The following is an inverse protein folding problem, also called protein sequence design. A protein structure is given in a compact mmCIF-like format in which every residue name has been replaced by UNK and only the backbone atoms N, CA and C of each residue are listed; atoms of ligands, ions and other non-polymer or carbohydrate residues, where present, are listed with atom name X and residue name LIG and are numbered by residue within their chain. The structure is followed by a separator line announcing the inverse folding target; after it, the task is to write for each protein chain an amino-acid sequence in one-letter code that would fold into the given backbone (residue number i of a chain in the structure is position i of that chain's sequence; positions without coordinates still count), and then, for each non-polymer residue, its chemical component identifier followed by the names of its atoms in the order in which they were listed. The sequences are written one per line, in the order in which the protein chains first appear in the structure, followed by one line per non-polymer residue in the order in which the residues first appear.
data_IF_814710712428
#
_entry.id   IF_814710712428
#
_cell.length_a   1.000
_cell.length_b   1.000
_cell.length_c   1.000
_cell.angle_alpha   90.00
_cell.angle_beta   90.00
_cell.angle_gamma   90.00
#
_symmetry.space_group_name_H-M   'P 1'
#
loop_
_entity.id
_entity.type
_entity.pdbx_description
1 polymer ?
#
# COMPACT_ATOMS: atom_id res chain seq x y z
N UNK A 1 -23.97 -22.88 12.57
CA UNK A 1 -24.64 -21.62 10.75
C UNK A 1 -24.40 -20.39 11.27
N UNK A 2 -25.65 -19.82 12.38
CA UNK A 2 -25.98 -18.36 12.52
C UNK A 2 -24.71 -17.32 12.35
N UNK A 3 -23.32 -17.70 13.23
CA UNK A 3 -22.41 -16.62 12.77
C UNK A 3 -21.90 -16.16 11.67
N UNK A 4 -22.11 -17.37 10.70
CA UNK A 4 -21.23 -17.11 9.32
C UNK A 4 -22.03 -16.01 8.96
N UNK A 5 -23.40 -16.08 8.53
CA UNK A 5 -24.62 -15.40 7.89
C UNK A 5 -24.16 -13.90 9.10
N UNK A 6 -24.61 -13.51 9.94
CA UNK A 6 -24.55 -12.18 10.90
C UNK A 6 -22.82 -11.87 10.24
N UNK A 7 -21.58 -12.30 10.26
CA UNK A 7 -20.29 -11.90 9.58
C UNK A 7 -20.43 -11.21 8.37
N UNK A 8 -21.16 -12.49 7.30
CA UNK A 8 -21.20 -11.89 5.81
C UNK A 8 -22.29 -10.79 5.32
N UNK A 9 -23.23 -10.43 6.29
CA UNK A 9 -24.39 -9.33 6.57
C UNK A 9 -23.51 -8.10 7.06
N UNK A 10 -22.43 -8.21 8.16
CA UNK A 10 -21.85 -7.09 8.74
C UNK A 10 -20.93 -6.31 7.50
N UNK A 11 -19.97 -7.49 7.17
CA UNK A 11 -19.14 -7.18 6.05
C UNK A 11 -19.97 -6.44 5.22
N UNK A 12 -20.71 -7.19 4.10
CA UNK A 12 -21.41 -6.24 3.17
C UNK A 12 -21.95 -5.37 3.56
N UNK A 13 -22.69 -4.98 4.82
CA UNK A 13 -23.02 -3.33 5.05
C UNK A 13 -22.21 -2.55 5.02
N UNK A 14 -20.84 -2.81 6.04
CA UNK A 14 -19.54 -2.41 6.13
C UNK A 14 -18.96 -1.75 4.45
N UNK A 15 -19.07 -2.72 3.37
CA UNK A 15 -18.30 -2.57 2.03
C UNK A 15 -19.35 -1.86 1.73
N UNK A 16 -20.70 -1.51 1.60
CA UNK A 16 -21.50 -0.56 1.01
C UNK A 16 -21.56 0.89 2.04
N UNK A 17 -20.99 0.62 3.19
CA UNK A 17 -20.97 2.17 3.64
C UNK A 17 -19.42 2.99 2.99
N UNK A 18 -18.45 2.06 2.65
CA UNK A 18 -17.50 2.47 2.16
C UNK A 18 -17.58 3.30 0.61
N UNK A 19 -18.02 1.97 0.18
CA UNK A 19 -18.19 2.18 -1.43
C UNK A 19 -19.02 3.56 -2.10
N UNK A 20 -19.79 4.21 -0.92
CA UNK A 20 -21.05 5.06 -1.10
C UNK A 20 -21.28 5.96 -0.57
N UNK A 21 -20.01 6.21 1.18
CA UNK A 21 -20.30 6.96 1.79
C UNK A 21 -19.51 8.22 1.23
N UNK A 22 -20.06 9.57 1.33
CA UNK A 22 -19.18 11.04 1.34
C UNK A 22 -17.75 10.83 1.15
N UNK A 23 -17.01 11.37 0.81
CA UNK A 23 -15.45 11.21 0.68
C UNK A 23 -15.21 10.35 1.47
N UNK A 24 -15.50 8.93 1.19
CA UNK A 24 -14.92 7.60 1.88
C UNK A 24 -14.52 6.80 0.41
N UNK A 25 -12.58 5.98 0.73
CA UNK A 25 -12.33 5.20 -0.42
C UNK A 25 -12.64 4.09 0.19
N UNK A 26 -13.00 2.94 -0.66
CA UNK A 26 -13.18 1.51 -0.42
C UNK A 26 -11.78 0.44 -0.58
N UNK A 27 -11.88 -0.45 0.16
CA UNK A 27 -10.83 -1.70 0.45
C UNK A 27 -9.92 -1.59 -0.96
N UNK A 28 -10.35 -1.61 -2.22
CA UNK A 28 -9.89 -2.07 -3.29
C UNK A 28 -8.74 -0.81 -3.69
N UNK A 29 -9.65 0.47 -3.52
CA UNK A 29 -9.00 1.98 -3.86
C UNK A 29 -8.20 2.04 -2.45
N UNK A 30 -8.04 1.70 -1.66
CA UNK A 30 -7.05 1.88 -0.48
C UNK A 30 -5.95 1.04 -0.93
N UNK A 31 -6.00 -0.29 -1.28
CA UNK A 31 -4.53 -1.40 -1.90
C UNK A 31 -3.76 -0.19 -2.88
N UNK A 32 -4.65 0.28 -3.96
CA UNK A 32 -4.00 1.65 -4.85
C UNK A 32 -2.72 2.77 -4.28
N UNK A 33 -3.21 2.78 -3.75
CA UNK A 33 -2.94 3.95 -2.64
C UNK A 33 -2.09 4.01 -1.40
N UNK A 34 -1.88 2.58 -1.02
CA UNK A 34 -0.35 1.73 -0.10
C UNK A 34 0.60 2.30 -0.44
N UNK A 35 1.61 2.48 -1.36
CA UNK A 35 2.91 2.74 -1.72
C UNK A 35 3.09 4.26 -1.85
N UNK A 36 1.76 4.73 -2.19
CA UNK A 36 2.05 6.32 -2.47
C UNK A 36 2.07 7.11 -0.83
N UNK A 37 1.15 6.05 -0.21
CA UNK A 37 1.03 6.53 1.46
C UNK A 37 2.98 6.25 1.78
N UNK A 38 3.34 5.40 1.64
CA UNK A 38 4.40 4.71 2.62
C UNK A 38 5.59 5.47 2.09
N UNK A 39 5.25 5.71 0.97
CA UNK A 39 6.38 6.74 0.58
C UNK A 39 6.15 8.38 0.48
N UNK A 40 4.96 8.67 1.53
CA UNK A 40 4.91 10.10 1.67
C UNK A 40 4.65 11.00 0.42
N UNK A 41 4.16 10.33 -0.89
CA UNK A 41 3.82 10.99 -2.10
C UNK A 41 2.53 10.99 -2.46
N UNK A 42 1.92 10.70 -1.47
CA UNK A 42 0.17 10.63 -1.65
C UNK A 42 -0.43 12.22 -1.69
N UNK A 43 -1.17 12.56 -2.53
CA UNK A 43 -1.38 14.12 -1.64
C UNK A 43 -2.54 14.27 -0.87
N UNK A 44 -1.93 15.09 0.45
CA UNK A 44 -2.88 15.50 1.26
C UNK A 44 -4.20 15.34 1.06
N UNK A 45 -4.83 15.60 0.99
CA UNK A 45 -6.26 15.19 0.70
C UNK A 45 -6.53 13.60 0.30
N UNK A 46 -5.60 13.27 -0.24
CA UNK A 46 -5.93 11.81 -0.81
C UNK A 46 -5.43 11.18 1.22
N UNK A 47 -4.16 11.37 1.45
CA UNK A 47 -3.88 11.05 3.01
C UNK A 47 -4.88 11.35 3.84
N UNK A 48 -5.33 12.48 4.07
CA UNK A 48 -6.71 12.48 4.61
C UNK A 48 -7.33 11.24 5.04
N UNK A 49 -8.16 11.36 3.70
CA UNK A 49 -9.01 10.00 3.33
C UNK A 49 -8.75 8.62 3.50
N UNK A 50 -7.36 8.15 3.61
CA UNK A 50 -7.01 6.67 3.25
C UNK A 50 -6.80 6.84 4.86
N UNK A 51 -5.51 8.02 5.72
CA UNK A 51 -6.02 7.82 7.23
C UNK A 51 -7.24 7.34 8.06
N UNK A 52 -8.25 7.98 7.88
CA UNK A 52 -9.81 7.61 8.19
C UNK A 52 -10.04 6.62 7.84
N UNK A 53 -9.68 5.71 6.52
CA UNK A 53 -10.22 4.98 6.24
C UNK A 53 -9.57 3.05 7.53
N UNK A 54 -8.08 3.76 7.22
CA UNK A 54 -7.51 3.01 8.10
C UNK A 54 -7.81 2.90 10.08
N UNK A 55 -8.33 3.85 10.13
CA UNK A 55 -9.31 4.08 11.62
C UNK A 55 -10.65 3.31 11.89
N UNK A 56 -11.29 3.26 10.70
CA UNK A 56 -12.56 3.33 10.73
C UNK A 56 -12.82 1.36 10.19
N UNK A 57 -11.76 0.79 9.17
CA UNK A 57 -11.43 0.18 8.39
C UNK A 57 -10.18 -1.59 9.68
N UNK A 58 -10.43 -1.72 10.25
CA UNK A 58 -9.64 -2.64 11.07
C UNK A 58 -8.85 -3.86 9.80
N UNK A 59 -9.48 -4.05 8.92
CA UNK A 59 -9.08 -5.26 8.19
C UNK A 59 -8.08 -4.55 7.48
N UNK A 60 -8.23 -3.42 6.90
CA UNK A 60 -7.21 -2.72 6.49
C UNK A 60 -6.22 -2.16 7.00
N UNK A 61 -6.39 -1.65 8.15
CA UNK A 61 -4.95 -1.26 9.46
C UNK A 61 -4.10 -2.77 9.47
N UNK A 62 -4.43 -3.53 9.61
CA UNK A 62 -4.08 -4.78 9.90
C UNK A 62 -3.40 -5.43 8.72
N UNK A 63 -4.11 -4.87 7.33
CA UNK A 63 -3.38 -4.94 6.27
C UNK A 63 -2.08 -4.48 5.66
N UNK A 64 -2.20 -3.24 6.01
CA UNK A 64 -1.14 -2.04 6.13
C UNK A 64 0.40 -2.41 6.86
N UNK A 65 -0.38 -3.16 8.00
CA UNK A 65 0.89 -3.47 8.71
C UNK A 65 1.53 -4.95 8.67
N UNK A 66 0.79 -5.49 8.25
CA UNK A 66 1.41 -7.02 7.67
C UNK A 66 2.13 -6.72 5.98
N UNK A 67 1.52 -5.58 5.19
CA UNK A 67 2.49 -4.98 4.09
C UNK A 67 3.97 -4.52 4.72
N UNK A 68 4.08 -3.77 5.20
CA UNK A 68 5.16 -2.78 5.87
C UNK A 68 5.70 -4.08 6.53
N UNK A 69 5.41 -5.15 7.14
CA UNK A 69 6.65 -6.17 7.65
C UNK A 69 7.42 -6.35 6.60
N UNK A 70 6.44 -6.88 5.39
CA UNK A 70 6.94 -7.95 4.56
C UNK A 70 7.61 -6.95 3.50
N UNK A 71 7.45 -5.30 3.68
CA UNK A 71 8.31 -4.28 3.09
C UNK A 71 10.16 -4.43 3.41
N UNK A 72 9.50 -4.49 5.09
CA UNK A 72 11.03 -4.13 5.73
C UNK A 72 11.88 -5.64 6.13
N UNK A 73 11.07 -7.08 5.50
CA UNK A 73 11.99 -7.96 5.65
C UNK A 73 13.06 -8.42 4.66
N UNK A 74 11.95 -7.78 2.82
CA UNK A 74 12.67 -7.08 1.97
C UNK A 74 13.64 -6.71 1.96
N UNK A 75 13.87 -5.31 2.23
CA UNK A 75 14.81 -4.41 2.78
C UNK A 75 16.03 -5.18 3.05
N UNK A 76 15.79 -5.89 4.57
CA UNK A 76 16.92 -6.11 5.68
C UNK A 76 17.41 -7.38 4.68
N UNK A 77 16.77 -8.25 4.10
CA UNK A 77 17.74 -8.80 3.35
C UNK A 77 18.37 -8.47 2.14
N UNK A 78 18.31 -7.16 1.84
CA UNK A 78 19.28 -6.69 0.76
C UNK A 78 20.24 -5.71 1.46
N UNK A 79 19.96 -5.52 2.48
CA UNK A 79 20.90 -4.64 3.15
C UNK A 79 22.10 -5.15 3.91
N UNK A 80 22.09 -6.21 3.71
CA UNK A 80 23.42 -6.36 4.03
C UNK A 80 24.48 -6.61 2.49
N UNK A 81 23.73 -7.23 1.88
CA UNK A 81 24.15 -7.22 0.30
C UNK A 81 24.85 -5.63 0.31
N UNK A 82 24.02 -4.48 0.48
CA UNK A 82 24.03 -3.15 0.30
C UNK A 82 25.70 -2.65 0.20
N UNK A 83 26.33 -3.34 1.37
CA UNK A 83 27.56 -3.28 1.60
C UNK A 83 28.21 -3.73 0.27
N UNK A 84 27.95 -4.49 -0.80
CA UNK A 84 29.05 -5.01 -1.87
C UNK A 84 28.46 -4.41 -3.14
N UNK A 85 27.54 -3.64 -2.84
CA UNK A 85 27.09 -2.55 -3.97
C UNK A 85 28.86 -1.57 -4.06
N UNK A 86 28.57 -1.50 -5.53
CA UNK A 86 29.34 -0.48 -6.21
C UNK A 86 29.44 0.94 -5.97
N UNK A 87 30.06 1.33 -5.41
CA UNK A 87 29.90 3.36 -4.83
C UNK A 87 29.22 3.72 -5.93
N UNK A 88 29.66 3.77 -6.88
CA UNK A 88 29.36 4.41 -8.44
C UNK A 88 28.24 3.75 -9.41
N UNK A 89 27.50 4.07 -9.65
CA UNK A 89 26.11 3.03 -10.56
C UNK A 89 27.35 3.28 -11.97
N UNK A 90 27.27 2.04 -12.52
CA UNK A 90 27.95 2.10 -13.83
C UNK A 90 27.04 2.61 -15.29
N UNK A 91 27.55 3.55 -15.69
CA UNK A 91 27.11 4.41 -16.42
C UNK A 91 26.53 3.86 -17.90
N UNK A 92 26.98 2.74 -18.17
CA UNK A 92 25.99 1.99 -19.43
C UNK A 92 25.10 1.67 -18.90
N UNK A 93 24.82 1.00 -17.61
CA UNK A 93 23.60 0.89 -17.52
C UNK A 93 22.79 1.46 -17.04
N UNK A 94 22.83 3.18 -16.67
CA UNK A 94 21.79 3.88 -16.83
C UNK A 94 21.83 4.51 -18.23
N UNK A 95 22.90 4.22 -19.03
CA UNK A 95 22.21 4.39 -20.46
C UNK A 95 21.27 3.67 -21.22
N UNK A 96 21.38 2.33 -20.41
CA UNK A 96 20.49 1.50 -21.09
C UNK A 96 19.23 1.37 -20.15
N UNK A 97 19.04 1.61 -18.76
CA UNK A 97 17.62 1.93 -18.50
C UNK A 97 17.07 3.30 -19.24
N UNK A 98 17.66 4.16 -19.69
CA UNK A 98 17.14 5.49 -20.04
C UNK A 98 16.68 5.11 -21.51
N UNK A 99 17.06 4.30 -22.24
CA UNK A 99 17.19 3.82 -23.89
C UNK A 99 15.83 2.77 -23.40
N UNK A 100 15.50 1.85 -22.43
CA UNK A 100 14.85 1.10 -22.42
C UNK A 100 13.14 2.01 -22.50
N UNK A 101 13.41 3.09 -21.67
CA UNK A 101 12.38 3.91 -21.05
C UNK A 101 11.97 5.52 -22.44
N UNK A 102 12.47 5.22 -23.06
CA UNK A 102 12.46 5.85 -24.31
C UNK A 102 11.51 5.90 -25.51
N UNK A 103 10.64 4.69 -25.53
CA UNK A 103 9.44 3.90 -26.12
C UNK A 103 8.11 4.22 -25.47
#
# INVERSE_FOLDING_TARGET
MSKFLIARLRNKIKGKMFAHGPRMINCGEFEEFILDYLEDTLPSGKKAIFELHIKLCRECKEYLAAYSASMELGKRKFADDAAQLPTEIPEDLVTAILAACEK
#
